data_IF_160854620158
#
_entry.id   IF_160854620158
#
_cell.length_a   1.000
_cell.length_b   1.000
_cell.length_c   1.000
_cell.angle_alpha   90.00
_cell.angle_beta   90.00
_cell.angle_gamma   90.00
#
_symmetry.space_group_name_H-M   'P 1'
#
loop_
_entity.id
_entity.type
_entity.pdbx_description
1 polymer ?
#
# COMPACT_ATOMS: atom_id res chain seq x y z
N UNK A 1 -12.25 -12.02 17.29
CA UNK A 1 -11.31 -11.43 17.16
C UNK A 1 -10.82 -12.58 15.94
N UNK A 2 -10.03 -12.08 14.91
CA UNK A 2 -9.63 -12.12 13.36
C UNK A 2 -7.86 -13.25 13.60
N UNK A 3 -7.30 -13.06 14.68
CA UNK A 3 -6.11 -13.22 15.01
C UNK A 3 -5.93 -14.55 14.72
N UNK A 4 -4.99 -15.36 13.74
CA UNK A 4 -4.53 -16.61 13.27
C UNK A 4 -5.97 -17.52 12.60
N UNK A 5 -7.23 -16.95 12.11
CA UNK A 5 -8.29 -17.14 11.94
C UNK A 5 -8.15 -17.04 10.33
N UNK A 6 -7.57 -15.98 9.75
CA UNK A 6 -8.08 -15.65 8.47
C UNK A 6 -6.85 -15.97 7.94
N UNK A 7 -6.41 -16.20 6.61
CA UNK A 7 -4.48 -16.24 5.86
C UNK A 7 -5.16 -15.56 4.31
N UNK A 8 -4.05 -14.98 3.56
CA UNK A 8 -4.10 -15.00 2.30
C UNK A 8 -3.29 -16.19 1.38
N UNK A 9 -4.37 -16.82 0.67
CA UNK A 9 -4.08 -17.74 0.03
C UNK A 9 -2.96 -17.94 -1.30
N UNK A 10 -3.61 -16.91 -2.14
CA UNK A 10 -3.50 -16.52 -3.29
C UNK A 10 -3.18 -14.77 -3.61
N UNK A 11 -1.51 -14.64 -4.39
CA UNK A 11 -1.76 -13.51 -5.23
C UNK A 11 -1.39 -13.55 -6.48
N UNK A 12 -2.16 -12.39 -7.14
CA UNK A 12 -1.65 -12.06 -8.71
C UNK A 12 -1.02 -10.59 -8.32
N UNK A 13 -0.44 -10.67 -9.44
CA UNK A 13 0.04 -9.37 -10.24
C UNK A 13 0.45 -8.75 -11.61
N UNK A 14 0.16 -8.16 -12.44
CA UNK A 14 0.71 -7.53 -13.94
C UNK A 14 1.94 -7.00 -13.96
N UNK A 15 2.41 -7.30 -15.36
CA UNK A 15 3.51 -6.81 -15.03
C UNK A 15 3.08 -4.72 -15.01
N UNK A 16 4.31 -4.12 -14.70
CA UNK A 16 3.85 -2.76 -14.11
C UNK A 16 4.50 -1.83 -15.90
N UNK A 17 3.81 -0.93 -16.02
CA UNK A 17 4.31 -0.62 -17.79
C UNK A 17 4.32 1.21 -17.41
N UNK A 18 4.87 2.15 -18.35
CA UNK A 18 4.77 3.37 -19.08
C UNK A 18 4.75 3.20 -20.06
N UNK A 19 5.34 4.24 -20.98
CA UNK A 19 5.39 4.03 -22.36
C UNK A 19 5.50 2.64 -23.58
N UNK A 20 4.72 2.48 -23.79
CA UNK A 20 3.62 2.95 -24.72
C UNK A 20 1.89 2.88 -23.53
N UNK A 21 2.23 2.28 -22.82
CA UNK A 21 0.99 1.82 -21.57
C UNK A 21 0.63 0.16 -21.83
N UNK A 22 0.36 0.12 -21.32
CA UNK A 22 -0.29 -1.52 -21.17
C UNK A 22 -0.99 -2.13 -21.96
N UNK A 23 -1.88 -1.38 -23.28
CA UNK A 23 -2.57 -1.50 -24.22
C UNK A 23 -3.82 -2.17 -23.62
N UNK A 24 -4.33 -2.27 -22.74
CA UNK A 24 -5.47 -2.95 -21.51
C UNK A 24 -6.47 -2.30 -20.98
N UNK A 25 -7.61 -2.10 -20.63
CA UNK A 25 -8.47 -1.62 -20.03
C UNK A 25 -8.52 -1.67 -18.65
N UNK A 26 -8.71 -1.10 -17.85
CA UNK A 26 -8.36 -1.17 -16.38
C UNK A 26 -9.30 -2.74 -15.91
N UNK A 27 -10.09 -2.95 -16.65
CA UNK A 27 -11.07 -3.99 -15.77
C UNK A 27 -10.09 -5.32 -16.20
N UNK A 28 -9.92 -5.16 -17.99
CA UNK A 28 -8.94 -6.29 -18.49
C UNK A 28 -7.36 -6.71 -17.26
N UNK A 29 -6.58 -5.56 -16.94
CA UNK A 29 -5.80 -5.82 -16.14
C UNK A 29 -6.21 -5.97 -14.99
N UNK A 30 -7.40 -5.72 -13.81
CA UNK A 30 -7.90 -6.66 -12.72
C UNK A 30 -8.09 -7.47 -12.95
N UNK A 31 -8.63 -7.95 -13.79
CA UNK A 31 -9.16 -9.16 -14.40
C UNK A 31 -8.14 -10.39 -14.39
N UNK A 32 -7.02 -10.16 -15.11
CA UNK A 32 -5.75 -10.51 -15.10
C UNK A 32 -4.70 -10.61 -13.87
N UNK A 33 -5.01 -10.01 -12.98
CA UNK A 33 -4.76 -9.67 -11.69
C UNK A 33 -5.14 -11.12 -10.29
N UNK A 34 -7.07 -10.75 -11.05
CA UNK A 34 -7.61 -11.75 -9.88
C UNK A 34 -7.53 -13.27 -10.63
N UNK A 35 -7.29 -13.08 -11.66
CA UNK A 35 -7.15 -15.04 -11.97
C UNK A 35 -5.57 -15.48 -11.70
N UNK A 36 -4.94 -14.50 -12.03
CA UNK A 36 -3.23 -14.75 -11.30
C UNK A 36 -3.46 -15.15 -9.85
N UNK A 37 -4.28 -14.54 -8.96
CA UNK A 37 -4.70 -14.95 -8.04
C UNK A 37 -5.88 -15.75 -7.32
N UNK A 38 -6.51 -16.40 -7.82
CA UNK A 38 -7.33 -17.40 -7.90
C UNK A 38 -6.34 -18.51 -8.36
N UNK A 39 -5.48 -18.50 -9.58
CA UNK A 39 -5.03 -19.69 -9.35
C UNK A 39 -3.48 -19.82 -8.60
N UNK A 40 -2.98 -18.72 -8.17
CA UNK A 40 -2.20 -18.90 -7.47
C UNK A 40 -2.90 -19.57 -5.88
N UNK A 41 -4.08 -19.14 -5.54
CA UNK A 41 -4.53 -19.70 -4.41
C UNK A 41 -4.80 -21.70 -4.68
N UNK A 42 -5.16 -22.23 -6.02
CA UNK A 42 -5.14 -23.24 -6.33
C UNK A 42 -6.74 -23.39 -6.45
N UNK A 43 -7.84 -22.35 -6.63
CA UNK A 43 -9.17 -22.23 -6.72
C UNK A 43 -9.48 -22.01 -8.10
N UNK A 44 -10.96 -21.97 -7.94
CA UNK A 44 -11.46 -21.93 -9.63
C UNK A 44 -12.57 -20.65 -8.74
N UNK A 45 -12.57 -19.86 -10.26
CA UNK A 45 -13.29 -18.75 -9.95
C UNK A 45 -14.49 -19.01 -9.82
N UNK A 46 -15.17 -19.61 -9.80
CA UNK A 46 -16.50 -20.46 -9.17
C UNK A 46 -16.65 -20.20 -8.10
N UNK A 47 -15.64 -20.38 -7.35
CA UNK A 47 -15.80 -20.96 -5.50
C UNK A 47 -15.32 -19.59 -5.09
N UNK A 48 -15.05 -18.18 -5.94
CA UNK A 48 -15.32 -16.80 -4.95
C UNK A 48 -16.33 -16.71 -4.58
N UNK A 49 -16.67 -16.01 -3.41
CA UNK A 49 -17.87 -16.11 -3.13
C UNK A 49 -18.14 -14.38 -2.45
N UNK A 50 -16.96 -13.73 -2.25
CA UNK A 50 -16.90 -12.67 -1.82
C UNK A 50 -16.22 -11.73 -2.53
N UNK A 51 -16.00 -10.24 -2.74
CA UNK A 51 -15.33 -9.40 -3.74
C UNK A 51 -15.21 -8.08 -3.07
N UNK A 52 -13.82 -7.39 -2.85
CA UNK A 52 -14.06 -6.14 -2.36
C UNK A 52 -13.17 -5.37 -3.08
N UNK A 53 -13.60 -4.67 -4.41
CA UNK A 53 -13.22 -3.88 -5.39
C UNK A 53 -12.47 -2.62 -4.58
N UNK A 54 -11.27 -2.06 -5.50
CA UNK A 54 -11.20 -0.97 -5.22
C UNK A 54 -11.93 0.35 -5.62
N UNK A 55 -12.20 1.11 -4.81
CA UNK A 55 -13.17 2.77 -5.34
C UNK A 55 -12.88 2.97 -6.33
N UNK A 56 -13.95 3.42 -7.12
CA UNK A 56 -14.28 4.06 -8.33
C UNK A 56 -13.50 3.27 -9.88
N UNK A 57 -13.03 1.87 -8.99
CA UNK A 57 -12.22 1.35 -10.40
C UNK A 57 -12.66 -0.34 -10.89
N UNK A 58 -13.92 -0.25 -10.60
CA UNK A 58 -14.96 -1.39 -10.78
C UNK A 58 -16.16 -1.93 -9.57
N UNK A 59 -16.71 -2.43 -10.32
CA UNK A 59 -18.10 -3.48 -9.27
C UNK A 59 -17.93 -4.92 -9.17
N UNK A 60 -18.15 -4.98 -7.79
CA UNK A 60 -18.31 -6.66 -7.27
C UNK A 60 -19.03 -7.62 -8.43
N UNK A 61 -19.83 -6.87 -8.99
CA UNK A 61 -21.03 -7.54 -9.89
C UNK A 61 -19.93 -7.87 -11.08
N UNK A 62 -19.14 -6.82 -11.57
CA UNK A 62 -18.70 -6.73 -12.65
C UNK A 62 -17.57 -7.69 -12.83
N UNK A 63 -17.03 -7.64 -11.70
CA UNK A 63 -16.21 -8.89 -11.52
C UNK A 63 -16.57 -10.43 -11.32
N UNK A 64 -17.39 -10.34 -10.92
CA UNK A 64 -18.09 -11.54 -10.88
C UNK A 64 -18.98 -11.98 -12.31
N UNK A 65 -19.86 -11.38 -13.03
CA UNK A 65 -20.02 -11.22 -14.22
C UNK A 65 -18.73 -12.07 -15.57
N UNK A 66 -17.42 -11.17 -15.41
CA UNK A 66 -16.33 -11.92 -15.96
C UNK A 66 -15.62 -12.52 -15.68
N UNK A 67 -16.21 -13.04 -14.50
CA UNK A 67 -14.97 -14.16 -13.95
C UNK A 67 -15.65 -15.39 -13.70
N UNK A 68 -17.08 -15.03 -13.96
CA UNK A 68 -17.52 -16.71 -13.90
C UNK A 68 -18.05 -17.05 -12.39
N UNK A 69 -17.67 -15.95 -11.85
CA UNK A 69 -18.55 -16.41 -10.11
C UNK A 69 -19.96 -17.24 -9.57
N UNK A 70 -20.64 -17.83 -9.25
CA UNK A 70 -21.73 -18.19 -9.10
C UNK A 70 -22.55 -16.93 -8.43
N UNK A 71 -23.12 -17.22 -6.81
CA UNK A 71 -23.56 -15.86 -6.22
C UNK A 71 -22.55 -15.28 -5.00
N UNK A 72 -22.05 -14.16 -5.25
CA UNK A 72 -22.31 -13.44 -4.52
C UNK A 72 -22.80 -12.87 -3.04
N UNK A 73 -22.06 -14.13 -2.25
CA UNK A 73 -22.43 -13.85 -0.38
C UNK A 73 -22.31 -12.56 -0.08
N UNK A 74 -20.84 -11.76 -0.36
CA UNK A 74 -20.02 -10.95 0.10
C UNK A 74 -19.81 -9.51 -0.63
N UNK A 75 -20.13 -8.67 -0.67
CA UNK A 75 -19.83 -7.55 -1.57
C UNK A 75 -19.60 -6.19 -0.93
N UNK A 76 -18.53 -5.66 -0.66
CA UNK A 76 -18.03 -4.12 -0.04
C UNK A 76 -17.51 -3.27 -0.97
N UNK A 77 -17.38 -2.26 -0.71
CA UNK A 77 -16.60 -1.18 -1.60
C UNK A 77 -15.64 -0.34 0.14
N UNK A 78 -14.83 -0.04 0.23
CA UNK A 78 -13.87 0.86 1.02
C UNK A 78 -13.28 1.68 0.39
N UNK A 79 -13.42 2.61 0.80
CA UNK A 79 -12.87 3.94 0.27
C UNK A 79 -12.09 4.62 1.79
N UNK A 80 -10.78 4.73 1.36
CA UNK A 80 -10.02 4.69 2.19
C UNK A 80 -8.30 5.54 1.64
N UNK A 81 -8.56 5.59 -0.13
CA UNK A 81 -7.21 5.82 -0.64
C UNK A 81 -6.06 5.20 -0.74
N UNK A 82 -4.87 5.54 -0.62
CA UNK A 82 -3.82 4.50 -0.08
C UNK A 82 -4.25 3.30 0.58
N UNK A 83 -4.53 3.49 1.59
CA UNK A 83 -5.29 2.33 3.30
C UNK A 83 -6.33 1.51 2.41
N UNK A 84 -7.00 1.50 1.96
CA UNK A 84 -7.89 0.45 1.05
C UNK A 84 -7.28 -0.48 1.03
N UNK A 85 -6.14 -1.13 0.59
CA UNK A 85 -5.46 -2.14 0.23
C UNK A 85 -5.48 -3.06 1.34
N UNK A 86 -5.18 -2.64 2.32
CA UNK A 86 -5.02 -2.92 3.93
C UNK A 86 -6.07 -2.61 5.07
N UNK A 87 -6.86 -2.24 4.63
CA UNK A 87 -8.29 -1.57 4.85
C UNK A 87 -9.08 -2.98 4.87
N UNK A 88 -8.78 -3.59 3.17
CA UNK A 88 -9.85 -4.75 2.70
C UNK A 88 -9.16 -6.20 3.23
N UNK A 89 -7.76 -6.10 3.44
CA UNK A 89 -7.34 -7.41 4.40
C UNK A 89 -8.26 -7.38 5.64
N UNK A 90 -8.56 -6.70 6.56
CA UNK A 90 -8.92 -6.72 7.73
C UNK A 90 -10.56 -6.88 7.18
N UNK A 91 -11.52 -6.45 6.53
CA UNK A 91 -12.43 -6.84 6.03
C UNK A 91 -12.90 -7.87 5.35
N UNK A 92 -11.66 -8.47 5.01
CA UNK A 92 -11.73 -9.97 4.08
C UNK A 92 -12.07 -10.83 5.14
N UNK A 93 -10.97 -10.55 5.77
CA UNK A 93 -10.51 -11.51 7.12
C UNK A 93 -12.10 -11.55 7.97
N UNK A 94 -12.58 -10.81 8.49
CA UNK A 94 -14.06 -10.05 9.27
C UNK A 94 -14.94 -11.40 8.79
N UNK A 95 -14.93 -11.07 7.17
CA UNK A 95 -15.89 -11.53 6.05
C UNK A 95 -16.02 -13.06 6.37
N UNK A 96 -14.77 -13.88 6.08
CA UNK A 96 -14.25 -15.38 6.31
C UNK A 96 -14.48 -15.87 7.55
N UNK A 97 -14.35 -15.10 8.54
CA UNK A 97 -14.37 -15.40 10.10
C UNK A 97 -15.73 -15.69 10.47
N UNK A 98 -16.39 -14.74 10.18
CA UNK A 98 -17.95 -14.85 10.43
C UNK A 98 -19.18 -15.54 9.37
N UNK A 99 -18.26 -16.25 8.55
CA UNK A 99 -18.82 -17.15 7.25
C UNK A 99 -19.84 -16.20 6.74
N UNK A 100 -19.27 -14.82 6.35
CA UNK A 100 -20.00 -14.42 4.92
C UNK A 100 -19.74 -14.79 3.94
N UNK A 101 -18.39 -15.27 3.93
CA UNK A 101 -17.89 -15.60 2.89
C UNK A 101 -17.09 -16.83 3.13
N UNK A 102 -16.75 -17.59 1.97
CA UNK A 102 -15.81 -18.64 2.40
C UNK A 102 -14.53 -18.10 1.32
N UNK A 103 -14.18 -17.36 0.52
CA UNK A 103 -13.06 -16.85 -0.15
C UNK A 103 -13.31 -15.57 -0.75
N UNK A 104 -12.92 -14.56 -0.26
CA UNK A 104 -12.77 -13.27 -0.50
C UNK A 104 -11.83 -12.54 -0.87
N UNK A 105 -12.00 -12.59 -2.65
CA UNK A 105 -10.69 -11.76 -4.24
C UNK A 105 -11.22 -10.63 -3.32
N UNK A 106 -9.75 -9.78 -3.44
CA UNK A 106 -9.50 -7.99 -3.43
C UNK A 106 -8.25 -7.58 -4.80
N UNK A 107 -9.34 -7.32 -5.99
CA UNK A 107 -8.58 -6.73 -6.77
C UNK A 107 -8.61 -5.49 -6.95
N UNK A 108 -7.35 -4.91 -7.82
CA UNK A 108 -7.30 -3.43 -7.82
C UNK A 108 -6.18 -3.28 -9.20
N UNK A 109 -6.33 -2.22 -9.74
CA UNK A 109 -5.98 -2.02 -10.91
C UNK A 109 -6.34 -0.99 -11.64
N UNK A 110 -5.20 -0.04 -12.07
CA UNK A 110 -5.47 0.86 -12.89
C UNK A 110 -4.75 0.99 -14.28
N UNK A 111 -5.22 2.12 -14.89
CA UNK A 111 -4.16 3.16 -16.00
C UNK A 111 -3.83 4.00 -15.54
N UNK A 112 -2.84 4.35 -14.23
CA UNK A 112 -2.24 5.52 -13.99
C UNK A 112 -1.39 6.10 -14.92
N UNK A 113 -1.26 5.74 -16.22
CA UNK A 113 0.23 6.09 -17.01
C UNK A 113 -0.56 6.57 -17.90
N UNK A 114 -1.67 5.64 -18.41
CA UNK A 114 -2.15 5.73 -20.13
C UNK A 114 -3.46 6.18 -19.90
N UNK A 115 -4.30 6.35 -18.53
CA UNK A 115 -5.61 6.63 -18.84
C UNK A 115 -5.53 8.47 -18.04
N UNK A 116 -6.66 8.55 -16.88
CA UNK A 116 -6.18 9.97 -16.19
C UNK A 116 -5.31 9.58 -15.49
N UNK A 117 -4.32 10.63 -15.70
CA UNK A 117 -3.55 11.16 -14.52
C UNK A 117 -3.81 11.62 -13.63
N UNK A 118 -3.13 11.67 -12.44
CA UNK A 118 -3.50 11.89 -10.81
C UNK A 118 -3.57 13.67 -11.05
N UNK A 119 -2.97 13.79 -11.44
CA UNK A 119 -3.04 15.32 -11.66
C UNK A 119 -4.05 16.23 -11.96
N UNK A 120 -5.10 15.06 -13.29
CA UNK A 120 -5.97 15.48 -13.66
C UNK A 120 -7.43 15.10 -13.12
N UNK A 121 -7.19 14.19 -12.55
CA UNK A 121 -8.43 13.19 -11.13
C UNK A 121 -8.80 14.44 -10.26
N UNK A 122 -8.01 15.21 -10.12
CA UNK A 122 -8.38 16.18 -8.59
C UNK A 122 -8.93 17.69 -9.30
N UNK A 123 -8.72 17.72 -10.54
CA UNK A 123 -9.56 18.56 -10.93
C UNK A 123 -11.08 18.39 -11.71
N UNK A 124 -11.27 16.95 -11.92
CA UNK A 124 -12.52 16.43 -12.13
C UNK A 124 -13.73 15.70 -11.61
N UNK A 125 -12.80 15.12 -10.62
CA UNK A 125 -13.52 14.14 -9.72
C UNK A 125 -13.87 14.42 -8.50
N UNK A 126 -14.12 15.61 -8.14
CA UNK A 126 -14.43 16.35 -7.09
C UNK A 126 -15.90 15.67 -5.74
N UNK A 127 -15.77 14.71 -6.34
CA UNK A 127 -17.09 14.09 -5.68
C UNK A 127 -16.66 12.09 -5.42
N UNK A 128 -15.36 11.88 -6.11
CA UNK A 128 -14.83 10.99 -5.73
C UNK A 128 -14.05 10.52 -4.59
N UNK A 129 -13.14 11.44 -4.14
CA UNK A 129 -12.03 11.96 -3.00
C UNK A 129 -12.71 12.34 -1.78
N UNK A 130 -12.60 11.21 -0.93
CA UNK A 130 -13.10 11.86 0.72
C UNK A 130 -12.34 13.10 0.46
N UNK A 131 -13.05 14.12 1.24
CA UNK A 131 -12.33 15.49 1.67
C UNK A 131 -12.25 16.29 0.02
N UNK A 132 -12.41 15.82 -0.71
CA UNK A 132 -12.86 16.60 -1.94
C UNK A 132 -13.08 18.13 -1.78
N UNK A 133 -14.93 18.18 -1.07
CA UNK A 133 -14.84 19.60 -1.06
C UNK A 133 -14.17 20.59 0.02
N UNK A 134 -13.44 19.76 1.05
CA UNK A 134 -12.37 20.68 1.49
C UNK A 134 -11.28 21.06 0.35
N UNK A 135 -10.66 20.19 0.03
CA UNK A 135 -9.79 20.40 -1.02
C UNK A 135 -10.21 21.47 -2.35
N UNK A 136 -11.71 21.53 -2.66
CA UNK A 136 -11.68 22.62 -3.85
C UNK A 136 -12.18 23.81 -3.47
N UNK A 137 -12.58 23.90 -2.34
CA UNK A 137 -13.17 25.00 -1.38
C UNK A 137 -12.40 25.59 -0.56
N UNK A 138 -11.18 25.08 0.03
CA UNK A 138 -10.21 25.36 0.88
C UNK A 138 -9.22 25.76 0.21
N UNK A 139 -8.79 24.74 -0.29
CA UNK A 139 -7.15 24.52 -0.98
C UNK A 139 -6.73 24.81 -2.28
N UNK A 140 -7.46 24.58 -3.08
CA UNK A 140 -7.35 24.88 -4.35
C UNK A 140 -7.55 26.32 -4.62
N UNK A 141 -7.83 27.13 -3.44
CA UNK A 141 -8.48 28.99 -3.97
C UNK A 141 -6.62 29.19 -3.68
N UNK A 142 -5.79 28.19 -2.91
CA UNK A 142 -4.56 28.58 -2.69
C UNK A 142 -3.56 28.23 -3.50
N UNK A 143 -3.80 27.70 -4.65
CA UNK A 143 -2.72 26.56 -5.60
C UNK A 143 -2.53 25.32 -5.34
N UNK A 144 -3.43 24.74 -4.05
CA UNK A 144 -3.03 23.29 -4.13
C UNK A 144 -3.81 22.31 -4.28
N UNK A 145 -3.19 22.06 -5.81
CA UNK A 145 -4.39 21.64 -6.68
C UNK A 145 -3.74 20.10 -6.78
N UNK A 146 -3.11 19.27 -5.63
CA UNK A 146 -2.38 18.12 -6.28
C UNK A 146 -2.42 17.42 -5.36
N UNK A 147 -2.17 16.08 -4.96
CA UNK A 147 -1.38 15.70 -3.46
C UNK A 147 -0.09 16.18 -3.55
N UNK A 148 0.78 15.82 -4.33
CA UNK A 148 2.00 16.67 -3.72
C UNK A 148 2.07 17.48 -3.07
N UNK A 149 1.14 18.67 -3.34
CA UNK A 149 1.36 20.23 -2.77
C UNK A 149 0.77 19.65 -1.18
N UNK A 150 -0.55 19.20 -0.90
CA UNK A 150 -1.23 18.76 0.18
C UNK A 150 -0.01 18.07 1.15
N UNK A 151 0.78 17.19 0.78
CA UNK A 151 1.58 16.16 1.60
C UNK A 151 2.85 17.03 1.83
N UNK A 152 3.00 17.46 1.09
CA UNK A 152 4.53 19.08 1.08
C UNK A 152 4.17 19.61 2.19
N UNK A 153 3.55 20.00 2.90
CA UNK A 153 2.98 20.95 3.62
C UNK A 153 3.22 20.08 5.16
N UNK A 154 2.91 18.55 5.18
CA UNK A 154 3.32 17.72 6.10
C UNK A 154 4.91 17.34 6.32
N UNK A 155 5.03 17.41 5.21
CA UNK A 155 6.61 17.51 5.07
C UNK A 155 7.78 18.30 5.58
N UNK A 156 7.22 19.60 5.32
CA UNK A 156 7.84 20.96 5.68
C UNK A 156 7.68 21.31 7.29
N UNK A 157 6.56 21.12 7.75
CA UNK A 157 6.04 21.17 9.12
C UNK A 157 7.05 20.23 9.53
N UNK A 158 6.92 19.05 9.33
CA UNK A 158 7.60 17.81 10.19
C UNK A 158 9.32 18.56 10.17
N UNK A 159 9.99 19.32 8.76
CA UNK A 159 10.98 19.60 8.94
C UNK A 159 10.90 20.74 10.14
N UNK A 160 10.64 21.57 10.09
CA UNK A 160 10.62 22.74 11.04
C UNK A 160 10.10 21.90 12.32
N UNK A 161 9.66 20.99 12.68
CA UNK A 161 9.36 20.65 14.01
C UNK A 161 10.49 20.08 14.93
N UNK A 162 11.10 19.12 13.91
CA UNK A 162 11.87 17.87 14.12
C UNK A 162 13.70 17.66 13.03
N UNK A 163 13.03 18.64 12.37
CA UNK A 163 14.68 18.81 11.65
C UNK A 163 15.16 17.94 10.81
N UNK A 164 13.71 17.45 10.66
CA UNK A 164 14.11 16.41 9.23
C UNK A 164 14.76 17.48 7.90
N UNK A 165 15.39 16.15 7.10
CA UNK A 165 16.63 17.25 5.65
C UNK A 165 16.01 16.34 4.83
N UNK A 166 16.28 17.12 3.60
CA UNK A 166 16.33 16.55 2.02
C UNK A 166 17.16 15.23 2.01
N UNK A 167 18.34 15.03 2.46
CA UNK A 167 18.80 13.80 2.38
C UNK A 167 18.02 12.71 3.29
N UNK A 168 17.17 12.71 4.29
CA UNK A 168 16.46 11.90 5.24
C UNK A 168 15.31 11.33 4.10
N UNK A 169 14.51 12.39 3.46
CA UNK A 169 13.89 11.86 2.25
C UNK A 169 14.87 10.61 1.00
N UNK A 170 15.34 11.88 0.93
CA UNK A 170 16.46 10.76 -0.36
C UNK A 170 17.34 9.30 -0.02
N UNK A 171 16.96 9.41 1.51
CA UNK A 171 17.97 8.05 2.18
C UNK A 171 16.35 6.72 1.62
N UNK A 172 15.12 7.18 1.91
CA UNK A 172 13.95 6.59 1.80
C UNK A 172 13.56 6.43 0.10
N UNK A 173 14.10 7.51 -1.39
CA UNK A 173 14.56 7.08 -2.41
C UNK A 173 15.05 6.31 -2.62
N UNK A 174 16.57 5.85 -2.33
CA UNK A 174 17.77 5.55 -2.42
C UNK A 174 17.35 4.19 -1.86
N UNK A 175 16.65 3.51 -0.78
CA UNK A 175 16.56 2.62 -0.71
C UNK A 175 15.57 1.73 -1.32
N UNK A 176 14.18 2.41 -1.91
CA UNK A 176 13.47 1.55 -3.15
C UNK A 176 14.08 1.92 -3.84
N UNK A 177 15.16 2.54 -4.61
CA UNK A 177 16.10 1.92 -5.58
C UNK A 177 17.09 1.45 -5.74
N UNK A 178 17.17 0.65 -4.46
CA UNK A 178 18.47 -0.34 -4.27
C UNK A 178 17.55 -1.56 -4.31
N UNK A 179 16.16 -1.58 -3.71
CA UNK A 179 15.30 -2.70 -3.88
C UNK A 179 15.04 -3.44 -5.39
N UNK A 180 14.46 -2.00 -5.70
CA UNK A 180 14.29 -2.14 -7.43
C UNK A 180 15.22 -2.57 -8.21
N UNK A 181 16.81 -2.29 -7.93
CA UNK A 181 18.01 -2.99 -8.56
C UNK A 181 17.69 -4.91 -8.51
N UNK A 182 17.17 -4.88 -7.44
CA UNK A 182 16.94 -6.69 -6.84
C UNK A 182 15.71 -7.55 -7.72
N UNK A 183 14.83 -6.37 -8.24
CA UNK A 183 13.78 -6.68 -8.65
C UNK A 183 13.50 -6.40 -10.07
N UNK A 184 13.85 -7.51 -10.91
CA UNK A 184 13.63 -7.63 -12.22
C UNK A 184 12.48 -6.81 -13.18
N UNK A 185 11.08 -7.26 -12.19
CA UNK A 185 9.83 -6.72 -12.52
C UNK A 185 9.24 -4.80 -12.40
N UNK A 186 10.65 -4.30 -11.66
CA UNK A 186 10.69 -2.86 -11.28
C UNK A 186 11.09 -2.24 -12.40
N UNK A 187 10.41 -1.20 -12.79
CA UNK A 187 10.22 -0.02 -13.86
C UNK A 187 11.82 0.73 -13.73
N UNK A 188 12.28 0.59 -12.49
CA UNK A 188 13.89 1.48 -12.23
C UNK A 188 14.36 0.58 -12.11
N UNK A 189 14.49 -0.98 -12.68
CA UNK A 189 15.53 -2.08 -12.42
C UNK A 189 16.69 -1.62 -13.54
N UNK A 190 17.83 -1.99 -13.27
CA UNK A 190 18.84 -1.22 -14.24
C UNK A 190 19.24 0.19 -13.90
N UNK A 191 18.46 0.97 -13.56
CA UNK A 191 18.90 2.68 -13.13
C UNK A 191 18.90 2.38 -12.09
N UNK A 192 20.59 2.85 -11.28
CA UNK A 192 20.69 2.92 -10.18
C UNK A 192 20.31 4.57 -9.96
N UNK A 193 20.73 4.69 -8.43
CA UNK A 193 20.21 6.24 -7.65
C UNK A 193 21.40 6.75 -6.67
N UNK A 194 21.89 7.67 -7.00
CA UNK A 194 22.62 8.68 -5.81
C UNK A 194 22.38 9.85 -5.51
N UNK A 195 22.58 9.60 -4.27
CA UNK A 195 22.14 11.19 -2.93
C UNK A 195 22.64 12.66 -3.99
N UNK A 196 23.67 12.29 -4.16
CA UNK A 196 23.89 13.84 -5.88
C UNK A 196 22.82 13.90 -6.06
N UNK A 197 22.09 12.68 -7.58
CA UNK A 197 21.62 12.64 -8.36
C UNK A 197 20.08 13.09 -7.54
N UNK A 198 19.51 12.60 -6.51
CA UNK A 198 18.58 13.03 -5.82
C UNK A 198 18.45 14.36 -5.37
N UNK A 199 19.24 15.13 -5.04
CA UNK A 199 19.61 16.25 -4.49
C UNK A 199 19.68 17.12 -6.04
N UNK A 200 20.21 17.13 -7.14
CA UNK A 200 19.90 17.81 -8.12
C UNK A 200 18.97 17.29 -8.98
N UNK A 201 17.90 16.37 -8.68
CA UNK A 201 16.39 16.43 -9.17
C UNK A 201 15.27 17.40 -9.22
N UNK A 202 14.43 17.79 -10.47
CA UNK A 202 13.98 19.03 -10.19
C UNK A 202 12.78 18.99 -9.21
N UNK A 203 12.82 20.30 -8.72
CA UNK A 203 11.89 20.19 -7.50
C UNK A 203 10.02 20.08 -8.24
N UNK A 204 9.35 19.44 -7.44
CA UNK A 204 8.08 19.52 -7.68
C UNK A 204 7.32 20.57 -6.95
N UNK A 205 7.31 20.30 -5.59
CA UNK A 205 6.89 21.02 -4.65
C UNK A 205 7.52 21.62 -3.68
N UNK A 206 7.92 22.14 -3.33
CA UNK A 206 8.55 22.57 -1.87
C UNK A 206 8.07 21.34 -0.73
N UNK A 207 8.69 20.47 0.20
CA UNK A 207 10.34 20.09 -0.09
C UNK A 207 10.33 18.95 -1.09
N UNK A 208 9.42 18.21 -1.33
CA UNK A 208 9.39 17.65 -2.73
C UNK A 208 9.96 17.78 -4.07
N UNK A 209 11.22 16.62 -4.48
CA UNK A 209 11.68 16.78 -5.50
C UNK A 209 10.97 15.66 -6.49
N UNK A 210 10.88 15.59 -7.98
CA UNK A 210 10.59 14.70 -8.73
C UNK A 210 10.98 13.31 -7.90
N UNK A 211 11.92 13.05 -7.35
CA UNK A 211 11.99 11.71 -6.88
C UNK A 211 11.72 10.86 -5.77
N UNK A 212 10.94 12.19 -4.86
CA UNK A 212 10.03 12.21 -3.66
C UNK A 212 8.74 11.23 -3.86
N UNK A 213 8.41 11.77 -5.51
CA UNK A 213 7.24 11.09 -5.62
C UNK A 213 6.98 9.64 -6.53
N UNK A 214 6.03 8.89 -6.18
CA UNK A 214 5.58 7.87 -7.05
C UNK A 214 5.12 7.48 -8.44
N UNK A 215 5.57 6.49 -8.60
CA UNK A 215 5.56 6.51 -10.22
C UNK A 215 4.20 6.29 -10.64
N UNK A 216 4.10 6.90 -11.88
CA UNK A 216 2.35 7.03 -12.35
C UNK A 216 2.91 5.87 -13.47
N UNK A 217 1.81 4.50 -13.30
CA UNK A 217 2.14 3.16 -13.90
C UNK A 217 0.85 2.65 -14.20
N UNK A 218 0.81 1.63 -15.67
CA UNK A 218 -0.41 0.78 -15.37
C UNK A 218 -0.32 -0.35 -15.22
N UNK A 219 -1.14 -1.04 -14.14
CA UNK A 219 -1.18 -2.18 -13.80
C UNK A 219 -1.89 -2.42 -12.42
N UNK A 220 -2.22 -3.78 -12.29
CA UNK A 220 -2.87 -4.36 -11.53
C UNK A 220 -2.35 -5.49 -10.34
N UNK A 221 -3.56 -5.50 -9.23
CA UNK A 221 -2.78 -6.33 -8.33
C UNK A 221 -3.99 -7.14 -7.56
N UNK A 222 -3.45 -8.16 -7.15
CA UNK A 222 -5.03 -9.04 -5.91
C UNK A 222 -4.35 -9.57 -5.23
N UNK A 223 -5.33 -10.09 -4.37
CA UNK A 223 -4.92 -11.21 -3.80
C UNK A 223 -6.53 -11.87 -3.26
N UNK A 224 -5.96 -12.60 -2.55
CA UNK A 224 -7.33 -13.82 -1.86
C UNK A 224 -7.31 -14.38 -0.57
N UNK A 225 -8.36 -14.11 0.03
CA UNK A 225 -8.03 -14.28 1.40
C UNK A 225 -9.43 -15.98 1.83
N UNK A 226 -9.27 -16.46 2.58
CA UNK A 226 -9.85 -17.40 3.19
C UNK A 226 -9.56 -17.68 4.30
N UNK A 227 -10.45 -18.55 5.02
CA UNK A 227 -10.04 -19.11 7.18
C UNK A 227 -8.81 -20.27 6.63
N UNK A 228 -8.61 -20.10 7.60
CA UNK A 228 -7.72 -21.60 8.28
C UNK A 228 -8.21 -22.81 7.84
N UNK A 229 -9.21 -23.15 8.71
CA UNK A 229 -9.90 -24.40 8.04
C UNK A 229 -9.59 -24.56 6.51
N UNK A 230 -10.27 -23.72 5.81
CA UNK A 230 -10.11 -24.22 4.22
C UNK A 230 -8.64 -24.16 3.51
N UNK A 231 -8.04 -23.36 4.24
CA UNK A 231 -6.55 -23.26 3.40
C UNK A 231 -6.11 -24.68 4.05
N UNK A 232 -6.14 -25.26 4.43
CA UNK A 232 -5.46 -26.56 4.78
C UNK A 232 -5.56 -27.15 3.76
N UNK A 233 -6.92 -27.13 2.93
CA UNK A 233 -6.72 -28.40 1.73
C UNK A 233 -6.08 -27.43 0.12
N UNK A 234 -5.66 -26.42 0.42
CA UNK A 234 -5.03 -25.62 -0.53
C UNK A 234 -3.66 -26.10 -0.79
N UNK A 235 -3.11 -25.69 -2.02
CA UNK A 235 -1.64 -26.55 -2.34
C UNK A 235 -0.25 -25.19 -1.71
N UNK A 236 -0.62 -24.09 -1.43
CA UNK A 236 0.15 -22.45 -1.36
C UNK A 236 0.22 -22.82 0.18
N UNK A 237 1.53 -22.19 0.68
CA UNK A 237 1.76 -22.16 2.18
C UNK A 237 0.28 -20.99 2.41
N UNK A 238 0.01 -21.09 3.27
CA UNK A 238 -1.25 -19.89 3.69
C UNK A 238 -0.56 -18.63 4.66
N UNK A 239 -0.66 -17.52 4.36
CA UNK A 239 0.08 -16.24 5.34
C UNK A 239 -0.90 -15.75 6.18
N UNK A 240 -0.87 -16.24 7.04
CA UNK A 240 -2.01 -15.60 8.69
C UNK A 240 -2.24 -14.48 9.07
N UNK A 241 -3.08 -13.36 8.93
CA UNK A 241 -3.67 -12.83 9.32
C UNK A 241 -3.19 -12.53 11.35
N UNK A 242 -2.22 -12.27 11.86
CA UNK A 242 -2.42 -11.88 12.70
C UNK A 242 -2.86 -10.91 13.63
N UNK A 243 -3.02 -9.50 13.00
CA UNK A 243 -3.54 -8.38 13.37
C UNK A 243 -3.69 -7.40 12.11
N UNK A 244 -5.29 -6.90 12.26
CA UNK A 244 -5.53 -6.16 11.24
C UNK A 244 -6.38 -4.92 12.33
N UNK A 245 -5.84 -3.56 11.37
CA UNK A 245 -6.99 -2.03 11.91
C UNK A 245 -6.98 -0.73 11.05
N UNK A 246 -7.76 -0.12 11.19
CA UNK A 246 -7.79 0.50 10.26
C UNK A 246 -8.42 2.02 10.84
N UNK A 247 -7.63 3.31 10.70
CA UNK A 247 -8.30 4.43 11.48
C UNK A 247 -8.11 5.66 10.95
N UNK A 248 -8.97 6.75 11.34
CA UNK A 248 -8.87 7.83 10.60
C UNK A 248 -8.55 8.91 11.28
N UNK A 249 -7.56 10.07 11.24
CA UNK A 249 -7.33 10.82 11.90
C UNK A 249 -8.46 12.16 12.14
N UNK A 250 -8.39 12.40 13.35
CA UNK A 250 -9.34 13.98 13.52
C UNK A 250 -9.10 15.19 13.35
N UNK A 251 -9.80 16.40 12.78
CA UNK A 251 -10.66 15.82 11.67
C UNK A 251 -10.13 14.44 10.21
N UNK A 252 -11.52 13.80 10.13
CA UNK A 252 -11.00 13.08 8.60
C UNK A 252 -11.48 14.03 7.61
N UNK A 253 -10.79 13.85 6.69
CA UNK A 253 -10.22 14.51 5.39
C UNK A 253 -10.01 16.08 4.96
N UNK A 254 -9.40 16.42 6.39
CA UNK A 254 -8.93 17.23 6.62
C UNK A 254 -7.41 17.41 7.38
N UNK A 255 -6.53 18.59 6.94
CA UNK A 255 -4.66 18.52 7.20
C UNK A 255 -4.78 19.71 8.16
N UNK A 256 -5.46 21.09 8.07
CA UNK A 256 -5.07 22.34 7.96
C UNK A 256 -5.55 22.51 9.44
N UNK A 257 -6.25 21.94 9.93
CA UNK A 257 -7.11 21.99 11.38
C UNK A 257 -7.03 21.09 12.00
N UNK A 258 -6.16 20.08 11.80
CA UNK A 258 -5.70 18.94 12.67
C UNK A 258 -5.26 19.64 13.85
N UNK A 259 -5.87 19.22 15.13
CA UNK A 259 -5.23 19.35 16.26
C UNK A 259 -3.43 19.23 16.51
N UNK A 260 -3.52 17.78 16.27
CA UNK A 260 -2.22 17.03 16.24
C UNK A 260 -1.54 16.91 14.53
N UNK A 261 -0.77 18.29 14.03
CA UNK A 261 -0.92 18.03 12.81
C UNK A 261 -0.64 16.44 12.05
N UNK A 262 0.85 16.36 12.79
CA UNK A 262 1.70 14.89 12.26
C UNK A 262 0.36 13.68 12.77
N UNK A 263 -0.24 13.20 13.51
CA UNK A 263 -1.51 12.29 13.43
C UNK A 263 -2.28 11.87 12.51
N UNK A 264 -1.83 10.35 11.98
CA UNK A 264 -2.70 9.73 10.85
C UNK A 264 -3.63 8.78 11.53
N UNK A 265 -3.62 8.07 10.52
CA UNK A 265 -4.83 6.89 10.69
C UNK A 265 -4.41 6.00 11.70
N UNK A 266 -2.84 5.61 11.54
CA UNK A 266 -1.98 4.80 11.91
C UNK A 266 -1.77 4.64 13.64
N UNK A 267 -1.50 6.08 13.96
CA UNK A 267 -1.54 6.32 15.27
C UNK A 267 -2.70 5.71 16.17
N UNK A 268 -3.39 5.77 15.49
CA UNK A 268 -4.80 4.52 16.48
C UNK A 268 -4.50 3.27 15.93
N UNK A 269 -4.63 2.79 14.60
CA UNK A 269 -4.69 1.59 14.50
C UNK A 269 -3.83 0.51 14.72
N UNK A 270 -2.09 1.34 14.46
CA UNK A 270 -1.35 0.42 14.96
C UNK A 270 -0.87 -0.54 16.36
N UNK A 271 -1.21 0.68 17.50
CA UNK A 271 -1.72 -0.30 18.64
C UNK A 271 -2.63 -1.25 18.99
N UNK A 272 -3.82 -1.36 17.91
CA UNK A 272 -4.73 -1.77 18.33
C UNK A 272 -4.21 -2.97 17.47
N UNK A 273 -3.50 -3.09 15.75
CA UNK A 273 -3.64 -4.02 15.44
C UNK A 273 -2.12 -5.10 16.44
N UNK A 274 -1.04 -4.31 16.47
CA UNK A 274 0.18 -5.29 17.46
C UNK A 274 -0.30 -5.60 18.71
N UNK A 275 -1.35 -5.25 19.55
CA UNK A 275 -2.13 -5.49 20.55
C UNK A 275 -3.01 -7.19 20.10
N UNK A 276 -3.60 -7.01 18.94
CA UNK A 276 -4.51 -8.34 18.46
C UNK A 276 -3.43 -9.23 18.52
N UNK A 277 -2.38 -9.12 17.63
CA UNK A 277 -1.17 -9.64 16.83
C UNK A 277 -0.45 -10.27 18.52
N UNK A 278 -0.52 -9.86 19.15
CA UNK A 278 0.45 -9.86 20.55
C UNK A 278 1.95 -10.02 20.22
N UNK A 279 2.01 -8.87 19.34
CA UNK A 279 3.73 -8.57 19.38
C UNK A 279 4.04 -7.34 18.73
N UNK A 280 5.06 -6.88 18.83
CA UNK A 280 5.31 -5.13 19.11
C UNK A 280 6.39 -4.93 17.63
N UNK A 281 6.16 -3.80 17.25
CA UNK A 281 7.04 -3.47 16.65
C UNK A 281 8.27 -3.97 16.20
N UNK A 282 8.84 -3.78 17.17
CA UNK A 282 10.35 -4.36 17.33
C UNK A 282 10.73 -5.86 17.06
N UNK A 283 9.50 -6.54 16.71
CA UNK A 283 9.45 -7.87 16.58
C UNK A 283 9.44 -8.41 15.01
N UNK A 284 9.24 -7.32 14.42
CA UNK A 284 8.61 -7.06 13.01
C UNK A 284 10.24 -7.51 12.01
N UNK A 285 10.25 -8.69 10.84
CA UNK A 285 11.27 -9.04 10.13
C UNK A 285 11.59 -7.81 9.24
N UNK A 286 10.50 -7.53 8.76
CA UNK A 286 9.95 -6.13 7.50
C UNK A 286 9.25 -5.78 7.50
N UNK A 287 8.87 -3.99 7.02
CA UNK A 287 8.03 -3.54 6.85
C UNK A 287 7.57 -3.18 5.14
N UNK A 288 5.67 -3.65 4.66
CA UNK A 288 5.91 -2.74 3.34
C UNK A 288 4.65 -1.65 3.45
N UNK A 289 5.62 -0.28 3.66
CA UNK A 289 4.76 0.69 3.84
C UNK A 289 4.54 1.57 2.32
N UNK A 290 3.47 1.77 2.49
CA UNK A 290 2.74 3.10 1.45
C UNK A 290 3.56 3.98 1.13
N UNK A 291 4.44 4.03 0.18
CA UNK A 291 5.34 4.95 -0.38
C UNK A 291 4.68 5.74 -1.72
N UNK A 292 3.88 6.56 -1.36
CA UNK A 292 3.60 7.83 -2.30
C UNK A 292 4.50 8.78 -2.52
N UNK A 293 5.10 9.03 -1.26
CA UNK A 293 6.12 9.97 -1.41
C UNK A 293 7.19 9.69 -0.04
N UNK A 294 8.09 9.74 -0.23
CA UNK A 294 8.94 9.82 0.99
C UNK A 294 8.73 10.00 1.93
N UNK A 295 8.53 11.71 2.43
CA UNK A 295 8.14 11.37 3.73
C UNK A 295 6.82 10.73 4.47
N UNK A 296 5.73 10.18 3.27
CA UNK A 296 4.59 9.37 4.13
C UNK A 296 5.67 8.08 4.46
N UNK A 297 6.28 7.93 3.81
CA UNK A 297 7.41 6.18 4.86
C UNK A 297 8.03 6.81 6.30
N UNK A 298 8.72 8.37 6.26
CA UNK A 298 9.23 8.32 7.59
C UNK A 298 7.67 8.43 8.37
N UNK A 299 6.55 9.25 8.09
CA UNK A 299 5.71 9.42 8.82
C UNK A 299 5.07 8.16 9.19
N UNK A 300 4.89 7.11 8.49
CA UNK A 300 4.48 5.86 8.64
C UNK A 300 5.07 5.41 9.86
N UNK A 301 6.68 5.15 9.44
CA UNK A 301 7.31 4.15 11.02
C UNK A 301 7.23 5.32 11.99
N UNK A 302 7.69 6.35 12.10
CA UNK A 302 7.04 6.89 13.45
C UNK A 302 5.74 6.67 14.05
N UNK A 303 4.79 6.87 13.20
CA UNK A 303 3.38 6.88 13.45
C UNK A 303 2.52 4.85 13.45
N UNK A 304 3.64 4.09 13.54
CA UNK A 304 3.21 2.68 13.69
C UNK A 304 4.30 2.11 14.87
N UNK A 305 4.92 3.17 15.55
CA UNK A 305 5.64 2.96 16.69
C UNK A 305 7.21 2.19 16.30
N UNK A 306 7.64 2.37 14.75
CA UNK A 306 8.79 1.72 14.92
C UNK A 306 10.04 2.40 15.50
N UNK A 307 9.59 3.94 15.31
CA UNK A 307 10.39 4.94 16.30
C UNK A 307 9.69 5.98 16.74
N UNK A 308 9.92 6.84 17.71
CA UNK A 308 9.39 8.08 18.28
C UNK A 308 9.44 8.67 17.49
N UNK A 309 8.34 9.74 17.61
CA UNK A 309 8.14 11.07 16.53
C UNK A 309 9.92 12.08 16.58
N UNK A 310 10.05 12.22 15.37
CA UNK A 310 10.73 12.80 15.26
C UNK A 310 11.97 12.10 15.17
N UNK A 311 12.03 10.86 14.79
CA UNK A 311 13.05 9.87 15.07
C UNK A 311 12.84 9.45 13.52
N UNK A 312 12.41 9.20 12.79
CA UNK A 312 12.59 8.62 11.82
C UNK A 312 13.11 9.23 10.65
N UNK A 313 14.02 10.49 10.68
CA UNK A 313 14.15 10.64 9.82
C UNK A 313 15.67 10.08 10.11
N UNK A 314 16.58 10.06 11.28
CA UNK A 314 17.53 8.71 11.99
C UNK A 314 17.14 7.53 11.69
N UNK A 315 16.14 7.27 11.62
CA UNK A 315 15.75 6.10 11.76
C UNK A 315 16.11 5.59 9.99
N UNK A 316 16.02 6.11 9.12
CA UNK A 316 16.04 5.75 7.41
C UNK A 316 17.24 5.62 6.89
N UNK A 317 17.95 6.80 7.75
CA UNK A 317 19.73 7.16 7.44
C UNK A 317 20.54 6.17 7.30
N UNK A 318 21.52 5.98 6.68
CA UNK A 318 22.62 5.00 6.48
C UNK A 318 22.73 3.61 6.20
N UNK A 319 21.09 3.59 5.73
CA UNK A 319 20.95 2.07 5.48
C UNK A 319 19.69 1.64 6.49
N UNK A 320 19.37 2.40 6.98
CA UNK A 320 18.47 1.60 8.18
C UNK A 320 17.04 1.37 7.73
N UNK A 321 16.69 1.15 6.75
CA UNK A 321 15.36 0.39 6.17
C UNK A 321 15.69 -0.35 4.36
N UNK A 322 17.39 -0.37 4.46
CA UNK A 322 17.73 -1.00 3.06
C UNK A 322 17.15 -2.85 3.65
N UNK A 323 17.65 -3.50 2.57
CA UNK A 323 17.86 -4.70 3.20
C UNK A 323 19.69 -5.09 4.10
N UNK A 324 19.25 -5.82 4.85
CA UNK A 324 20.27 -6.22 6.10
C UNK A 324 20.21 -4.62 7.09
N UNK A 325 19.14 -3.87 6.74
CA UNK A 325 19.59 -2.25 7.68
C UNK A 325 18.58 -2.90 9.07
N UNK A 326 18.19 -2.11 10.04
CA UNK A 326 17.31 -2.07 11.00
C UNK A 326 15.76 -2.63 10.92
N UNK A 327 15.33 -2.58 9.90
CA UNK A 327 13.84 -2.12 9.25
C UNK A 327 13.73 -2.45 7.60
N UNK A 328 14.04 -3.69 7.28
CA UNK A 328 14.35 -3.64 5.57
C UNK A 328 12.46 -3.04 5.37
N UNK A 329 12.40 -2.59 3.88
CA UNK A 329 11.15 -1.24 3.93
C UNK A 329 11.11 -1.91 2.32
N UNK A 330 9.45 -2.05 2.02
CA UNK A 330 9.21 -2.14 0.42
C UNK A 330 10.59 -2.66 -0.27
N UNK A 331 10.94 -4.24 -0.11
CA UNK A 331 12.07 -4.76 -0.50
C UNK A 331 11.65 -4.71 -2.32
N UNK A 332 10.33 -4.78 -2.67
CA UNK A 332 10.03 -5.09 -4.08
C UNK A 332 10.92 -3.74 -4.89
N UNK A 333 10.66 -2.69 -4.08
CA UNK A 333 10.96 -1.00 -4.56
C UNK A 333 9.96 -0.31 -4.49
N UNK A 334 8.81 -0.70 -4.04
CA UNK A 334 7.76 0.43 -3.78
C UNK A 334 6.86 0.74 -5.01
N UNK A 335 6.35 1.66 -4.42
CA UNK A 335 5.50 2.79 -5.69
C UNK A 335 6.20 3.96 -6.22
N UNK A 336 7.68 3.83 -5.53
CA UNK A 336 8.85 5.12 -6.02
C UNK A 336 9.56 4.50 -6.57
N UNK A 337 9.68 2.84 -6.85
CA UNK A 337 10.89 2.16 -7.99
C UNK A 337 10.27 1.41 -9.01
N UNK A 338 9.57 0.29 -7.88
CA UNK A 338 8.58 -0.89 -8.68
C UNK A 338 7.75 -0.05 -9.48
N UNK A 339 6.75 0.56 -9.09
CA UNK A 339 5.61 0.67 -10.14
C UNK A 339 4.22 1.52 -9.02
N UNK A 340 3.77 2.08 -9.45
CA UNK A 340 2.13 2.28 -8.31
C UNK A 340 0.65 1.22 -8.90
N UNK A 341 0.93 0.16 -7.82
CA UNK A 341 -0.36 -0.74 -8.39
C UNK A 341 -1.20 -0.65 -6.49
N UNK A 342 -1.61 0.64 -6.22
CA UNK A 342 -2.88 1.13 -5.25
C UNK A 342 -2.63 0.51 -3.80
N UNK A 343 -1.11 0.42 -3.72
CA UNK A 343 -0.41 -0.45 -2.58
C UNK A 343 -1.12 -1.43 -2.33
N UNK A 344 -1.66 -2.19 -3.36
CA UNK A 344 -1.69 -4.04 -3.10
C UNK A 344 0.14 -4.25 -3.55
N UNK A 345 0.61 -3.78 -4.30
CA UNK A 345 1.66 -4.60 -4.64
C UNK A 345 2.58 -4.81 -3.11
N UNK A 346 2.20 -3.60 -2.17
CA UNK A 346 3.22 -3.77 -0.82
C UNK A 346 2.46 -5.24 -0.19
N UNK A 347 1.36 -5.89 -0.32
CA UNK A 347 0.38 -7.01 0.45
C UNK A 347 1.01 -8.01 -0.08
N UNK A 348 1.54 -8.28 -1.91
CA UNK A 348 1.73 -9.20 -2.65
C UNK A 348 3.13 -9.36 -2.44
N UNK A 349 4.16 -8.30 -2.53
CA UNK A 349 5.43 -8.59 -1.53
C UNK A 349 5.64 -9.22 0.03
N UNK A 350 4.75 -8.45 0.46
CA UNK A 350 4.81 -9.33 1.82
C UNK A 350 4.33 -10.66 2.13
N UNK A 351 3.28 -11.21 1.16
CA UNK A 351 3.07 -12.43 0.95
C UNK A 351 4.30 -13.24 0.63
N UNK A 352 5.06 -12.86 -0.72
CA UNK A 352 6.25 -13.41 -1.43
C UNK A 352 7.70 -13.73 -0.46
N UNK A 353 7.88 -12.20 0.62
CA UNK A 353 8.34 -12.10 1.47
C UNK A 353 8.52 -13.79 2.73
N UNK A 354 6.77 -13.65 2.87
CA UNK A 354 7.17 -14.90 4.00
C UNK A 354 6.73 -16.22 3.75
N UNK A 355 6.64 -16.34 2.40
CA UNK A 355 6.61 -17.88 1.47
C UNK A 355 7.95 -18.24 1.05
N UNK A 356 8.45 -17.33 1.24
CA UNK A 356 10.76 -17.40 0.83
C UNK A 356 10.24 -17.39 -0.68
N UNK A 357 9.55 -16.47 -1.17
CA UNK A 357 9.62 -16.81 -3.16
C UNK A 357 9.56 -15.28 -3.67
N UNK A 358 10.53 -14.64 -2.91
CA UNK A 358 11.32 -13.18 -3.46
C UNK A 358 12.21 -13.08 -3.85
N UNK A 359 13.15 -14.33 -3.80
CA UNK A 359 14.23 -13.99 -4.73
C UNK A 359 15.61 -13.40 -4.67
N UNK A 360 16.28 -12.84 -5.43
CA UNK A 360 17.33 -12.44 -4.67
C UNK A 360 17.16 -10.88 -3.89
N UNK A 361 15.77 -10.30 -3.49
CA UNK A 361 15.22 -10.01 -2.53
C UNK A 361 14.76 -10.19 -0.96
N UNK A 362 14.92 -11.80 -1.46
CA UNK A 362 14.94 -12.44 -0.08
C UNK A 362 14.74 -11.67 1.34
N UNK A 363 14.21 -11.68 2.00
CA UNK A 363 14.86 -11.49 3.69
C UNK A 363 14.85 -13.12 4.10
N UNK A 364 16.12 -13.47 4.84
CA UNK A 364 16.62 -14.47 5.54
C UNK A 364 15.49 -14.81 6.95
N UNK A 365 15.18 -16.02 6.91
CA UNK A 365 14.09 -16.09 8.09
C UNK A 365 12.96 -15.33 8.61
N UNK A 366 12.74 -15.01 7.13
CA UNK A 366 11.32 -13.99 7.16
C UNK A 366 10.22 -14.72 8.29
N UNK A 367 9.74 -14.02 9.50
CA UNK A 367 8.84 -14.84 10.00
C UNK A 367 7.44 -14.06 10.30
N UNK A 368 7.55 -12.90 10.38
CA UNK A 368 6.78 -11.53 10.94
C UNK A 368 6.99 -10.37 9.93
N UNK A 369 5.86 -10.09 8.93
CA UNK A 369 5.79 -9.12 8.01
C UNK A 369 4.84 -7.65 8.68
N UNK A 370 5.21 -6.56 8.54
CA UNK A 370 3.98 -5.69 8.38
C UNK A 370 3.56 -4.61 7.04
N UNK A 371 2.31 -4.76 7.06
CA UNK A 371 1.52 -4.17 5.72
C UNK A 371 1.32 -2.70 5.96
N UNK A 372 1.46 -1.63 5.91
CA UNK A 372 1.07 -0.55 5.96
C UNK A 372 -0.02 0.08 5.30
N UNK A 373 -0.92 1.29 4.65
CA UNK A 373 -1.47 1.67 4.09
C UNK A 373 -1.70 3.29 4.74
N UNK A 374 -1.26 4.21 3.71
CA UNK A 374 -1.59 5.46 3.79
C UNK A 374 -2.92 6.03 2.93
N UNK A 375 -3.72 7.14 2.93
CA UNK A 375 -4.86 7.45 1.83
C UNK A 375 -5.31 8.50 2.36
N UNK A 376 -5.61 9.33 1.76
CA UNK A 376 -6.23 10.66 1.21
C UNK A 376 -5.70 11.83 2.48
N UNK A 377 -6.26 12.16 3.31
CA UNK A 377 -5.51 12.96 4.07
C UNK A 377 -4.83 12.82 5.36
N UNK A 378 -4.84 11.18 5.59
CA UNK A 378 -3.75 10.53 6.10
C UNK A 378 -4.44 9.65 7.37
N UNK A 379 -5.25 9.15 6.58
CA UNK A 379 -6.27 7.55 6.71
C UNK A 379 -5.18 6.39 6.85
N UNK A 380 -5.15 5.73 7.86
CA UNK A 380 -4.50 4.65 7.94
C UNK A 380 -5.19 3.13 7.92
N UNK A 381 -3.99 2.51 7.52
CA UNK A 381 -4.52 0.73 7.79
C UNK A 381 -2.82 0.06 8.08
N UNK A 382 -3.32 -1.03 9.00
CA UNK A 382 -2.29 -1.92 9.28
C UNK A 382 -2.31 -3.15 9.36
N UNK A 383 -1.88 -3.93 8.51
CA UNK A 383 -1.68 -5.74 9.08
C UNK A 383 -0.72 -6.11 9.23
N UNK A 384 -0.50 -7.04 10.26
CA UNK A 384 0.55 -7.86 10.68
C UNK A 384 0.60 -8.85 10.43
N UNK A 385 1.35 -10.17 9.20
CA UNK A 385 1.11 -10.72 8.72
C UNK A 385 2.68 -12.23 9.52
N UNK A 386 2.00 -13.76 9.45
CA UNK A 386 2.86 -14.13 9.43
C UNK A 386 2.96 -15.43 8.62
N UNK A 387 4.31 -16.14 8.16
CA UNK A 387 4.05 -17.57 7.93
C UNK A 387 3.91 -18.69 8.69
#
# INVERSE_FOLDING_TARGET
MIRDKACIVGIGETAVCRKPGSGLGEMALQLKAALAAIDDAGLKAGQIDGIIPFPNLGKAEAFAANLGCADLRFAVMLNMGGASPVAALRVAAMAVVTGAADHVLVPAGWNGFSGVRVRETAANDAESIPGAAIARDYYMPFGLNAPPQWYALMARRHMHEYGTRAEHLGAVALAMRKHAQLNPAALMHGKPLTMEAYLASPMITDPYRLLDCCLETDGAAAYVVTSVERARDLGKTPIYIMGAASGQPYPADEIMNRPEFHRIGLTTAAPEAFAMAGVRPRDADFAQIYDCFTFEVIQQIEEAGFCARGEGGAFVENGGIELGGRLPVNTHGGLLSQGHLLGFGHVVEAVRQLRGEAGARQIKDAEIGVVTGWGDFGDGSIAILRR
#
